data_IF_549577543392
#
_entry.id   IF_549577543392
#
_cell.length_a   1.000
_cell.length_b   1.000
_cell.length_c   1.000
_cell.angle_alpha   90.00
_cell.angle_beta   90.00
_cell.angle_gamma   90.00
#
_symmetry.space_group_name_H-M   'P 1'
#
loop_
_entity.id
_entity.type
_entity.pdbx_description
1 polymer ?
#
# COMPACT_ATOMS: atom_id res chain seq x y z
N UNK A 1 19.62 -1.67 -7.71
CA UNK A 1 21.18 -1.66 -8.75
C UNK A 1 21.39 0.10 -8.70
N UNK A 2 20.44 0.92 -7.92
CA UNK A 2 20.55 2.00 -8.22
C UNK A 2 21.82 2.68 -6.99
N UNK A 3 21.93 1.80 -6.20
CA UNK A 3 22.69 2.33 -5.10
C UNK A 3 21.72 2.79 -3.43
N UNK A 4 20.49 2.40 -3.50
CA UNK A 4 19.60 2.34 -2.33
C UNK A 4 19.83 1.29 -1.52
N UNK A 5 20.12 1.56 -0.14
CA UNK A 5 20.20 0.86 1.05
C UNK A 5 18.44 0.36 1.05
N UNK A 6 18.12 -1.01 1.15
CA UNK A 6 16.36 -1.18 1.50
C UNK A 6 16.47 -1.74 2.73
N UNK A 7 14.93 -1.61 3.04
CA UNK A 7 15.01 -1.94 4.61
C UNK A 7 12.82 -2.24 4.31
N UNK A 8 12.53 -3.31 5.36
CA UNK A 8 11.14 -3.65 5.09
C UNK A 8 11.03 -3.54 6.97
N UNK A 9 10.04 -2.97 7.33
CA UNK A 9 9.81 -2.97 9.03
C UNK A 9 8.73 -3.25 9.07
N UNK A 10 7.99 -4.16 10.03
CA UNK A 10 7.18 -4.43 10.68
C UNK A 10 7.43 -4.73 11.99
N UNK A 11 5.85 -4.17 12.36
CA UNK A 11 6.13 -4.93 14.45
C UNK A 11 5.45 -6.09 15.11
N UNK A 12 5.17 -6.71 13.77
CA UNK A 12 5.23 -8.02 14.07
C UNK A 12 6.48 -8.98 13.94
N UNK A 13 6.31 -10.63 14.79
CA UNK A 13 7.25 -11.51 14.61
C UNK A 13 7.86 -10.99 13.23
N UNK A 14 9.21 -11.64 13.24
CA UNK A 14 9.68 -11.87 11.63
C UNK A 14 9.20 -12.80 11.08
N UNK A 15 8.62 -13.69 11.34
CA UNK A 15 7.75 -15.33 10.42
C UNK A 15 6.24 -14.93 10.23
N UNK A 16 5.93 -13.46 10.35
CA UNK A 16 4.56 -13.27 10.52
C UNK A 16 3.69 -13.54 9.11
N UNK A 17 2.96 -13.37 8.35
CA UNK A 17 2.50 -13.08 7.24
C UNK A 17 3.59 -13.43 6.03
N UNK A 18 4.32 -14.60 6.31
CA UNK A 18 5.75 -14.65 5.09
C UNK A 18 6.28 -13.18 4.75
N UNK A 19 5.86 -12.31 5.80
CA UNK A 19 6.94 -11.12 5.33
C UNK A 19 8.27 -11.14 4.95
N UNK A 20 9.10 -12.01 6.47
CA UNK A 20 10.50 -12.29 6.44
C UNK A 20 10.85 -13.19 4.74
N UNK A 21 9.94 -14.17 4.02
CA UNK A 21 10.37 -14.58 2.94
C UNK A 21 10.06 -13.37 1.77
N UNK A 22 8.94 -12.87 1.53
CA UNK A 22 8.48 -12.16 1.13
C UNK A 22 9.87 -10.93 0.52
N UNK A 23 10.30 -10.60 1.94
CA UNK A 23 11.23 -9.31 2.17
C UNK A 23 12.54 -9.71 1.45
N UNK A 24 13.55 -11.08 1.07
CA UNK A 24 14.12 -11.75 1.03
C UNK A 24 14.10 -12.12 -0.71
N UNK A 25 12.68 -12.43 -1.35
CA UNK A 25 12.62 -12.68 -2.40
C UNK A 25 12.44 -11.43 -3.25
N UNK A 26 12.01 -10.46 -2.65
CA UNK A 26 12.20 -9.06 -3.35
C UNK A 26 13.67 -8.73 -3.18
N UNK A 27 14.54 -8.99 -2.43
CA UNK A 27 16.38 -8.53 -2.77
C UNK A 27 16.05 -7.39 -1.65
N UNK A 28 14.91 -7.29 -0.57
CA UNK A 28 15.25 -6.37 0.29
C UNK A 28 16.12 -6.86 1.28
N UNK A 29 17.74 -5.79 2.03
CA UNK A 29 18.34 -6.56 2.22
C UNK A 29 18.57 -6.35 3.92
N UNK A 30 17.71 -5.24 4.63
CA UNK A 30 17.35 -5.60 6.11
C UNK A 30 15.52 -5.84 6.05
N UNK A 31 15.20 -6.58 7.10
CA UNK A 31 14.19 -6.66 7.56
C UNK A 31 14.32 -6.48 9.02
N UNK A 32 13.26 -5.41 9.54
CA UNK A 32 13.27 -4.92 10.92
C UNK A 32 11.82 -5.53 11.34
N UNK A 33 12.23 -5.97 12.58
CA UNK A 33 10.78 -6.54 13.23
C UNK A 33 10.70 -6.23 14.99
N UNK A 34 9.87 -7.07 15.03
CA UNK A 34 9.37 -7.01 16.60
C UNK A 34 10.66 -7.47 17.36
N UNK A 35 10.77 -8.60 16.54
CA UNK A 35 12.58 -8.92 17.47
C UNK A 35 13.48 -7.93 17.50
N UNK A 36 13.97 -6.94 16.55
CA UNK A 36 15.01 -6.22 16.85
C UNK A 36 14.37 -5.10 17.37
N UNK A 37 12.95 -4.53 18.14
CA UNK A 37 12.85 -3.52 18.81
C UNK A 37 12.85 -4.39 19.88
N UNK A 38 12.57 -5.54 20.67
CA UNK A 38 12.54 -6.38 21.79
C UNK A 38 13.93 -6.32 22.45
N UNK A 39 15.25 -6.16 21.23
CA UNK A 39 16.42 -6.48 21.70
C UNK A 39 16.62 -4.87 22.47
N UNK A 40 16.24 -4.16 21.83
CA UNK A 40 16.45 -2.51 22.34
C UNK A 40 15.65 -2.12 23.85
N UNK A 41 14.61 -2.47 23.37
CA UNK A 41 13.85 -1.66 24.44
C UNK A 41 12.66 -2.37 25.17
N UNK A 42 13.17 -3.82 25.06
CA UNK A 42 12.12 -4.56 25.63
C UNK A 42 10.80 -5.21 25.14
N UNK A 43 9.75 -5.71 26.00
CA UNK A 43 8.13 -6.68 25.53
C UNK A 43 7.21 -5.87 25.58
N UNK A 44 7.65 -4.58 26.73
CA UNK A 44 6.51 -3.83 27.40
C UNK A 44 5.70 -3.08 26.55
N UNK A 45 6.08 -3.11 25.11
CA UNK A 45 5.08 -2.35 24.09
C UNK A 45 4.88 -2.87 23.30
N UNK A 46 4.46 -4.55 23.39
CA UNK A 46 3.87 -5.38 22.65
C UNK A 46 1.81 -5.25 22.50
N UNK A 47 1.21 -5.48 21.95
CA UNK A 47 -0.26 -5.00 21.72
C UNK A 47 -0.71 -6.16 22.33
N UNK A 48 -0.39 -7.61 22.29
CA UNK A 48 -1.52 -8.66 22.98
C UNK A 48 -1.79 -9.37 21.81
N UNK A 49 -1.54 -8.73 20.20
CA UNK A 49 -2.42 -9.53 19.43
C UNK A 49 -1.15 -9.70 18.56
N UNK A 50 -0.60 -8.69 17.65
CA UNK A 50 0.00 -8.64 16.41
C UNK A 50 1.70 -8.26 16.64
N UNK A 51 1.86 -6.59 17.08
CA UNK A 51 3.12 -6.54 17.64
C UNK A 51 3.06 -5.77 18.36
N UNK A 52 4.45 -4.54 18.16
CA UNK A 52 4.50 -3.66 18.73
C UNK A 52 3.40 -2.83 18.57
N UNK A 53 2.97 -1.69 19.34
CA UNK A 53 2.54 -0.80 18.87
C UNK A 53 2.77 0.41 18.10
N UNK A 54 2.14 1.08 17.18
CA UNK A 54 2.62 1.62 16.14
C UNK A 54 3.20 3.14 16.82
N UNK A 55 2.52 3.39 17.68
CA UNK A 55 3.18 4.74 18.50
C UNK A 55 5.03 4.54 18.30
N UNK A 56 5.31 3.20 19.19
CA UNK A 56 6.52 2.98 19.57
C UNK A 56 7.45 2.36 18.22
N UNK A 57 6.70 1.76 17.67
CA UNK A 57 7.29 1.21 16.35
C UNK A 57 7.83 2.30 15.59
N UNK A 58 6.83 3.38 14.85
CA UNK A 58 7.14 4.10 14.28
C UNK A 58 8.08 4.88 14.87
N UNK A 59 8.32 5.25 16.43
CA UNK A 59 10.23 6.37 16.65
C UNK A 59 10.65 5.08 16.38
N UNK A 60 11.03 4.48 16.59
CA UNK A 60 12.20 2.90 16.32
C UNK A 60 12.38 3.14 14.92
N UNK A 61 11.34 3.01 14.00
CA UNK A 61 11.32 3.27 12.52
C UNK A 61 12.55 4.36 12.38
N UNK A 62 12.18 5.38 12.97
CA UNK A 62 12.57 6.84 12.46
C UNK A 62 14.30 6.64 13.11
N UNK A 63 14.45 5.82 14.32
CA UNK A 63 15.77 5.93 14.72
C UNK A 63 16.63 5.15 13.50
N UNK A 64 15.91 3.94 13.38
CA UNK A 64 16.54 2.76 12.31
C UNK A 64 16.86 3.89 10.98
N UNK A 65 16.25 5.02 10.27
CA UNK A 65 16.21 5.33 9.01
C UNK A 65 17.27 6.58 9.11
N UNK A 66 17.05 7.30 10.56
CA UNK A 66 18.16 8.52 10.51
C UNK A 66 19.90 7.74 10.71
N UNK A 67 19.53 6.10 10.74
CA UNK A 67 21.28 5.29 10.69
C UNK A 67 21.37 4.50 9.58
N UNK A 68 20.26 4.88 8.49
CA UNK A 68 20.93 4.19 7.20
C UNK A 68 21.46 5.27 5.90
N UNK A 69 22.40 4.11 4.84
CA UNK A 69 22.65 5.06 4.74
C UNK A 69 21.30 5.54 3.22
N UNK A 70 22.42 7.03 3.06
CA UNK A 70 21.47 7.28 1.92
C UNK A 70 22.23 7.05 0.62
N UNK A 71 21.09 6.90 -0.63
CA UNK A 71 19.32 7.20 -1.23
C UNK A 71 19.23 5.38 0.07
N UNK A 72 17.84 5.42 0.61
CA UNK A 72 17.16 4.35 0.96
C UNK A 72 15.52 4.55 -0.08
N UNK A 73 15.49 2.82 0.23
CA UNK A 73 14.31 2.43 0.12
C UNK A 73 13.71 1.97 1.36
N UNK A 74 12.39 2.39 2.26
CA UNK A 74 12.05 1.87 3.19
C UNK A 74 10.43 1.39 3.03
N UNK A 75 9.83 0.38 3.16
CA UNK A 75 8.66 0.02 2.97
C UNK A 75 8.30 -0.22 4.52
N UNK A 76 7.31 -0.18 4.91
CA UNK A 76 6.73 -0.32 6.68
C UNK A 76 5.55 -0.66 6.23
N UNK A 77 5.04 -1.50 7.35
CA UNK A 77 3.69 -2.21 7.72
C UNK A 77 3.31 -1.78 9.10
N UNK A 78 2.16 -1.02 9.28
CA UNK A 78 1.44 -0.68 10.38
C UNK A 78 0.33 -1.80 10.86
N UNK A 79 -0.28 -1.81 11.94
CA UNK A 79 -0.62 -2.81 12.75
C UNK A 79 -1.50 -2.59 13.64
N UNK A 80 -1.70 -1.34 14.22
CA UNK A 80 -2.34 -1.15 14.98
C UNK A 80 -4.05 -1.34 15.02
N UNK A 81 -4.34 -0.09 13.76
CA UNK A 81 -5.61 -0.26 13.09
C UNK A 81 -6.04 -1.85 12.37
N UNK A 82 -5.38 -2.85 12.76
CA UNK A 82 -5.56 -4.47 12.56
C UNK A 82 -6.97 -4.54 13.86
N UNK A 83 -7.63 -5.72 13.09
CA UNK A 83 -8.50 -6.40 13.79
C UNK A 83 -7.70 -6.86 15.27
N UNK A 84 -7.74 -6.77 16.18
CA UNK A 84 -9.30 -6.46 17.34
C UNK A 84 -9.34 -5.47 17.18
N UNK A 85 -8.84 -4.29 16.82
CA UNK A 85 -8.90 -2.63 16.90
C UNK A 85 -8.98 -2.42 18.05
N UNK A 86 -7.79 -2.38 19.09
CA UNK A 86 -7.50 -2.23 20.38
C UNK A 86 -6.75 -1.37 20.47
N UNK A 87 -6.49 -0.30 21.32
CA UNK A 87 -5.74 0.90 21.21
C UNK A 87 -5.17 0.68 22.57
N UNK A 88 -3.64 1.63 23.14
CA UNK A 88 -2.97 1.06 24.60
C UNK A 88 -4.06 1.95 25.45
N UNK A 89 -4.74 1.45 26.99
CA UNK A 89 -5.00 2.15 27.33
C UNK A 89 -4.94 2.89 28.02
N UNK A 90 -3.58 3.93 28.16
CA UNK A 90 -3.42 5.24 28.41
C UNK A 90 -4.16 6.16 27.06
N UNK A 91 -4.65 5.94 26.18
CA UNK A 91 -5.16 7.02 25.38
C UNK A 91 -6.83 6.29 24.67
N UNK A 92 -7.35 4.95 25.72
CA UNK A 92 -8.91 4.62 25.20
C UNK A 92 -9.78 5.54 25.82
N UNK A 93 -9.39 6.07 26.63
CA UNK A 93 -10.53 7.74 26.87
C UNK A 93 -10.20 9.25 26.26
N UNK A 94 -9.09 8.78 25.62
CA UNK A 94 -8.65 10.30 25.02
C UNK A 94 -8.96 10.44 23.21
N UNK A 95 -8.40 9.04 22.70
CA UNK A 95 -8.83 8.96 21.38
C UNK A 95 -10.46 8.93 20.77
N UNK A 96 -10.62 10.02 19.80
CA UNK A 96 -11.91 10.10 19.00
C UNK A 96 -12.30 8.68 18.20
N UNK A 97 -13.79 7.87 19.20
CA UNK A 97 -14.65 7.53 18.54
C UNK A 97 -15.23 7.46 17.33
N UNK A 98 -15.71 6.89 16.50
CA UNK A 98 -16.44 6.39 15.44
C UNK A 98 -17.69 5.66 15.66
N UNK A 99 -18.41 5.68 14.58
CA UNK A 99 -19.38 4.24 14.17
C UNK A 99 -18.86 3.02 14.52
N UNK A 100 -17.89 2.41 14.48
CA UNK A 100 -17.28 0.72 14.51
C UNK A 100 -16.27 1.29 15.13
N UNK A 101 -15.35 -0.25 15.17
CA UNK A 101 -14.33 0.42 16.45
C UNK A 101 -13.06 0.51 15.74
N UNK A 102 -13.15 0.52 14.53
CA UNK A 102 -11.76 0.68 13.40
C UNK A 102 -11.69 2.19 13.21
N UNK A 103 -12.60 3.21 13.63
CA UNK A 103 -11.94 4.69 13.84
C UNK A 103 -11.50 4.84 14.68
N UNK A 104 -10.97 4.29 15.78
CA UNK A 104 -10.35 4.48 17.19
C UNK A 104 -8.88 3.93 16.89
N UNK A 105 -9.14 2.68 16.06
CA UNK A 105 -7.65 2.47 15.48
C UNK A 105 -6.74 3.62 14.19
N UNK A 106 -7.91 3.87 14.00
CA UNK A 106 -7.22 5.18 12.74
C UNK A 106 -6.76 6.47 13.52
N UNK A 107 -7.89 6.30 14.53
CA UNK A 107 -7.07 8.00 15.08
C UNK A 107 -6.29 7.73 16.30
N UNK A 108 -5.65 6.52 16.49
CA UNK A 108 -4.32 6.01 17.07
C UNK A 108 -3.30 5.83 16.00
N UNK A 109 -3.30 5.25 15.00
CA UNK A 109 -2.00 5.60 14.08
C UNK A 109 -2.51 7.21 13.42
N UNK A 110 -3.20 7.97 13.37
CA UNK A 110 -2.91 9.65 12.90
C UNK A 110 -1.94 9.75 13.97
N UNK A 111 -2.55 9.71 15.47
CA UNK A 111 -1.48 10.25 16.61
C UNK A 111 -0.33 9.60 16.81
N UNK A 112 -0.03 8.03 16.12
CA UNK A 112 1.41 7.53 15.90
C UNK A 112 2.09 8.25 14.85
N UNK A 113 1.67 8.91 13.84
CA UNK A 113 2.33 8.91 12.34
C UNK A 113 3.02 10.52 12.99
N UNK A 114 1.25 11.63 14.42
CA UNK A 114 1.83 12.77 13.71
C UNK A 114 3.40 12.85 14.76
N UNK A 115 3.15 11.86 15.81
CA UNK A 115 4.41 11.87 16.79
C UNK A 115 5.58 11.67 15.71
N UNK A 116 5.97 10.87 15.15
CA UNK A 116 6.90 10.43 13.86
C UNK A 116 7.45 11.36 13.23
N UNK A 117 6.10 12.78 12.63
CA UNK A 117 6.95 13.67 11.83
C UNK A 117 6.89 15.10 13.00
N UNK A 118 6.77 14.88 14.35
CA UNK A 118 7.13 15.91 14.92
C UNK A 118 8.19 15.99 15.52
N UNK A 119 8.44 14.38 15.42
CA UNK A 119 10.93 14.24 16.11
C UNK A 119 11.61 14.28 15.20
N UNK A 120 10.84 13.26 13.55
CA UNK A 120 11.97 13.13 12.30
C UNK A 120 12.08 14.85 11.58
N UNK A 121 11.03 15.20 11.63
CA UNK A 121 10.64 16.46 10.63
C UNK A 121 11.86 17.46 10.34
N UNK A 122 12.42 17.67 11.24
CA UNK A 122 14.06 18.59 11.11
C UNK A 122 14.64 17.93 10.34
N UNK A 123 14.77 16.26 10.33
CA UNK A 123 15.68 15.57 9.87
C UNK A 123 15.99 15.80 8.58
N UNK A 124 17.35 15.62 7.64
CA UNK A 124 17.52 16.54 6.30
C UNK A 124 17.36 14.61 5.57
N UNK A 125 17.99 13.37 5.85
CA UNK A 125 16.60 12.76 4.93
C UNK A 125 15.27 12.59 5.04
N UNK A 126 14.38 13.03 6.29
CA UNK A 126 13.08 13.46 5.73
C UNK A 126 12.67 14.39 4.64
N UNK A 127 13.50 15.38 5.01
CA UNK A 127 12.62 16.50 4.11
C UNK A 127 13.43 15.88 2.51
N UNK A 128 13.83 14.85 2.58
CA UNK A 128 14.29 14.66 0.89
C UNK A 128 13.63 13.38 0.90
N UNK A 129 12.76 13.01 1.45
CA UNK A 129 11.73 11.85 1.30
C UNK A 129 10.82 12.17 0.59
N UNK A 130 10.12 11.24 -0.19
CA UNK A 130 8.89 10.68 -0.63
C UNK A 130 8.02 9.63 -0.01
N UNK A 131 7.19 10.27 1.23
CA UNK A 131 6.30 9.58 2.05
C UNK A 131 5.28 9.15 0.56
N UNK A 132 4.70 7.67 1.03
CA UNK A 132 3.85 7.22 0.51
C UNK A 132 3.09 6.18 1.23
N UNK A 133 1.81 6.85 1.12
CA UNK A 133 0.73 6.23 2.55
C UNK A 133 -0.69 5.78 1.68
N UNK A 134 -0.45 4.18 1.87
CA UNK A 134 -1.83 3.22 1.19
C UNK A 134 -2.39 2.79 2.00
N UNK A 135 -3.52 2.14 2.23
CA UNK A 135 -3.92 1.13 2.50
C UNK A 135 -3.74 -0.16 2.07
N UNK A 136 -3.52 -1.25 2.18
CA UNK A 136 -3.48 -2.59 1.39
C UNK A 136 -4.86 -3.14 1.25
N UNK A 137 -6.05 -2.96 2.00
CA UNK A 137 -7.17 -3.42 1.48
C UNK A 137 -7.99 -2.70 2.65
N UNK A 138 -9.70 -2.74 2.05
CA UNK A 138 -11.09 -2.12 2.98
C UNK A 138 -10.69 -2.57 4.54
N UNK A 139 -11.47 -1.80 5.20
CA UNK A 139 -11.79 -2.24 6.81
C UNK A 139 -13.03 -3.72 6.75
N UNK A 140 -12.59 -4.54 7.30
CA UNK A 140 -14.09 -5.59 7.70
C UNK A 140 -15.32 -5.33 7.91
N UNK A 141 -15.34 -4.01 9.02
CA UNK A 141 -16.18 -3.53 9.63
C UNK A 141 -17.07 -2.19 8.68
N UNK A 142 -18.44 -2.36 8.21
CA UNK A 142 -18.96 -2.02 7.17
C UNK A 142 -20.20 -0.77 7.60
N UNK A 143 -20.09 0.16 8.15
CA UNK A 143 -20.69 1.18 8.14
C UNK A 143 -21.80 2.21 7.29
N UNK A 144 -20.66 2.62 5.99
CA UNK A 144 -21.76 3.63 5.50
C UNK A 144 -22.18 2.40 3.89
N UNK A 145 -23.44 2.38 3.22
CA UNK A 145 -23.86 1.60 2.36
C UNK A 145 -23.06 1.75 1.07
N UNK A 146 -22.20 2.48 0.84
CA UNK A 146 -21.78 2.68 -0.93
C UNK A 146 -19.57 1.58 -0.29
N UNK A 147 -20.03 1.40 0.64
CA UNK A 147 -18.65 0.48 1.15
C UNK A 147 -19.37 -0.84 0.79
N UNK A 148 -20.39 -1.35 1.05
CA UNK A 148 -20.91 -3.00 1.12
C UNK A 148 -20.78 -3.80 -0.23
N UNK A 149 -20.73 -3.08 -1.21
CA UNK A 149 -20.94 -3.31 -2.61
C UNK A 149 -19.77 -3.05 -3.65
N UNK A 150 -19.29 -3.60 -4.60
CA UNK A 150 -18.16 -3.13 -5.67
C UNK A 150 -18.94 -1.79 -6.14
N UNK A 151 -18.02 -0.84 -6.29
CA UNK A 151 -16.91 -1.15 -6.58
C UNK A 151 -16.46 -0.34 -5.15
N UNK A 152 -16.96 0.30 -4.18
CA UNK A 152 -16.90 0.87 -2.95
C UNK A 152 -16.35 0.28 -2.10
N UNK A 153 -16.52 -1.04 -2.16
CA UNK A 153 -16.40 -2.29 -0.88
C UNK A 153 -14.44 -2.74 -1.43
N UNK A 154 -14.14 -2.18 -2.59
CA UNK A 154 -12.83 -2.46 -2.87
C UNK A 154 -11.84 -0.73 -2.90
N UNK A 155 -12.13 0.54 -2.46
CA UNK A 155 -12.13 1.05 -2.53
C UNK A 155 -10.98 1.51 -1.31
N UNK A 156 -10.01 1.65 -0.72
CA UNK A 156 -8.70 2.27 -0.58
C UNK A 156 -7.76 3.83 -0.52
N UNK A 157 -7.82 4.18 0.32
CA UNK A 157 -6.91 5.66 0.56
C UNK A 157 -5.82 5.29 0.21
N UNK A 158 -5.21 6.16 -0.54
CA UNK A 158 -3.54 6.27 -1.23
C UNK A 158 -3.17 7.96 -1.03
N UNK A 159 -2.56 8.43 -0.93
CA UNK A 159 -1.83 9.22 -1.32
C UNK A 159 0.08 9.87 -1.01
N UNK A 160 0.82 10.81 -1.70
CA UNK A 160 1.98 10.94 -1.78
C UNK A 160 2.37 12.24 -0.77
N UNK A 161 3.39 12.17 -0.21
CA UNK A 161 3.57 13.72 0.67
C UNK A 161 4.79 13.87 0.22
N UNK A 162 5.30 15.01 0.13
CA UNK A 162 6.76 15.56 -0.02
C UNK A 162 6.92 16.89 0.75
N UNK A 163 7.85 16.86 1.67
CA UNK A 163 8.15 17.52 2.70
C UNK A 163 8.44 19.61 2.09
N UNK A 164 8.71 19.28 1.26
CA UNK A 164 9.20 20.36 0.10
C UNK A 164 7.82 21.38 -0.22
N UNK A 165 6.48 20.52 -0.51
CA UNK A 165 5.22 21.06 -0.80
C UNK A 165 5.15 20.94 -2.13
N UNK A 166 5.86 19.94 -3.29
CA UNK A 166 6.29 20.36 -4.92
C UNK A 166 5.16 19.28 -5.05
N UNK A 167 4.64 18.62 -4.80
CA UNK A 167 3.24 17.81 -4.90
C UNK A 167 1.88 18.51 -4.03
N UNK A 168 1.30 18.76 -4.80
CA UNK A 168 -0.22 18.80 -4.47
C UNK A 168 -1.36 18.79 -5.38
N UNK A 169 -2.17 18.67 -5.00
CA UNK A 169 -3.79 18.58 -5.05
C UNK A 169 -4.37 16.86 -5.43
N UNK A 170 -4.98 16.82 -5.93
CA UNK A 170 -6.04 15.47 -6.19
C UNK A 170 -5.83 14.62 -7.79
N UNK A 171 -5.62 13.74 -7.50
CA UNK A 171 -5.67 12.97 -8.82
C UNK A 171 -7.36 11.98 -8.55
N UNK A 172 -8.32 13.25 -9.30
CA UNK A 172 -9.53 12.99 -9.93
C UNK A 172 -10.17 11.70 -10.62
N UNK A 173 -8.56 10.91 -10.97
CA UNK A 173 -9.08 9.29 -11.52
C UNK A 173 -9.09 8.02 -11.52
N UNK A 174 -9.50 7.13 -12.09
CA UNK A 174 -9.48 6.05 -11.31
C UNK A 174 -7.93 5.48 -10.90
N UNK A 175 -7.30 5.07 -10.15
CA UNK A 175 -6.25 5.01 -10.07
C UNK A 175 -6.09 3.58 -8.98
N UNK A 176 -5.14 2.65 -8.94
CA UNK A 176 -5.07 1.39 -8.20
C UNK A 176 -3.48 1.36 -7.50
N UNK A 177 -3.44 0.36 -6.42
CA UNK A 177 -1.98 -0.03 -5.81
C UNK A 177 -1.21 -0.29 -7.14
N UNK A 178 -1.54 -0.83 -7.89
CA UNK A 178 -0.30 -0.90 -8.81
C UNK A 178 0.33 -0.02 -9.80
N UNK A 179 -0.55 1.52 -9.62
CA UNK A 179 0.20 2.13 -9.83
C UNK A 179 0.93 3.29 -9.01
N UNK A 180 1.43 2.31 -8.07
CA UNK A 180 2.49 3.63 -7.00
C UNK A 180 3.52 2.99 -7.56
N UNK A 181 4.04 1.81 -7.96
CA UNK A 181 5.51 1.42 -8.36
C UNK A 181 6.13 2.64 -9.72
N UNK A 182 4.96 2.10 -11.11
CA UNK A 182 5.45 2.91 -12.10
C UNK A 182 5.20 4.63 -11.45
N UNK A 183 4.58 5.30 -10.49
CA UNK A 183 4.38 6.36 -10.39
C UNK A 183 5.74 7.10 -9.63
N UNK A 184 6.11 6.09 -8.64
CA UNK A 184 7.11 6.24 -7.66
C UNK A 184 8.43 6.26 -8.64
N UNK A 185 8.84 5.55 -9.69
CA UNK A 185 9.81 5.07 -11.11
C UNK A 185 9.59 7.05 -11.37
N UNK A 186 9.04 7.10 -11.72
CA UNK A 186 8.65 8.63 -12.46
C UNK A 186 9.20 9.70 -11.52
N UNK A 187 8.58 9.49 -10.41
CA UNK A 187 8.96 10.75 -9.41
C UNK A 187 10.37 10.43 -9.09
N UNK A 188 10.84 9.55 -8.90
CA UNK A 188 12.50 9.19 -9.24
C UNK A 188 13.56 9.60 -9.80
N UNK A 189 12.28 10.16 -11.47
CA UNK A 189 13.47 9.91 -12.66
C UNK A 189 13.88 8.89 -13.12
N UNK A 190 13.26 7.83 -12.95
CA UNK A 190 13.84 6.45 -13.78
C UNK A 190 13.59 6.39 -15.27
N UNK A 191 14.70 6.16 -15.87
CA UNK A 191 14.95 5.88 -17.21
C UNK A 191 15.31 4.42 -17.60
N UNK A 192 15.17 3.53 -16.87
CA UNK A 192 15.64 2.76 -17.59
C UNK A 192 14.34 1.28 -17.39
N UNK A 193 13.98 0.49 -18.41
CA UNK A 193 12.80 0.02 -18.65
C UNK A 193 12.51 -1.19 -17.31
N UNK A 194 11.00 -0.96 -16.98
CA UNK A 194 10.81 -1.68 -16.04
C UNK A 194 9.68 -2.67 -16.09
N UNK A 195 8.61 -3.52 -15.29
CA UNK A 195 7.55 -4.31 -16.13
C UNK A 195 6.96 -3.48 -14.86
N UNK A 196 5.36 -3.66 -15.52
CA UNK A 196 4.26 -3.05 -14.63
C UNK A 196 3.02 -2.95 -14.98
N UNK A 197 2.30 -3.88 -14.34
CA UNK A 197 0.34 -3.81 -14.73
C UNK A 197 0.06 -2.16 -14.40
N UNK A 198 0.09 -1.57 -13.66
CA UNK A 198 0.44 -0.09 -13.39
C UNK A 198 0.77 1.09 -14.25
N UNK A 199 0.49 2.07 -13.83
CA UNK A 199 0.77 3.47 -14.85
C UNK A 199 1.44 4.26 -13.81
N UNK A 200 2.40 5.12 -14.63
CA UNK A 200 2.90 6.23 -13.93
C UNK A 200 1.21 7.19 -13.51
N UNK A 201 0.66 7.54 -12.82
CA UNK A 201 -0.55 8.61 -12.49
C UNK A 201 -0.10 10.26 -12.98
N UNK A 202 0.83 10.38 -12.58
CA UNK A 202 0.84 11.84 -12.91
C UNK A 202 1.67 12.20 -14.47
N UNK A 203 2.32 11.11 -15.09
CA UNK A 203 3.46 11.14 -16.50
C UNK A 203 2.52 10.80 -17.17
N UNK A 204 1.99 9.62 -17.38
CA UNK A 204 1.23 8.63 -18.45
C UNK A 204 -0.40 8.84 -18.17
N UNK A 205 -0.81 9.97 -18.67
CA UNK A 205 -2.34 9.99 -18.74
C UNK A 205 -2.84 9.51 -19.68
N UNK A 206 -2.25 8.74 -20.79
CA UNK A 206 -2.46 8.83 -22.03
C UNK A 206 -2.91 6.55 -21.64
N UNK A 207 -2.42 6.56 -20.80
CA UNK A 207 -2.46 5.11 -20.79
C UNK A 207 -4.40 4.28 -20.07
N UNK A 208 -4.80 3.23 -20.24
CA UNK A 208 -5.92 3.08 -19.78
C UNK A 208 -6.16 3.44 -18.29
N UNK A 209 -7.42 3.88 -18.10
CA UNK A 209 -7.66 4.50 -16.32
C UNK A 209 -8.48 2.98 -15.86
N UNK A 210 -7.95 2.17 -15.81
CA UNK A 210 -8.81 1.06 -14.61
C UNK A 210 -8.17 0.41 -13.43
N UNK A 211 -9.24 -0.19 -12.46
CA UNK A 211 -8.31 -0.49 -11.28
C UNK A 211 -9.13 -2.07 -11.27
N UNK A 212 -8.51 -3.15 -11.01
CA UNK A 212 -8.42 -4.42 -11.18
C UNK A 212 -8.52 -5.17 -9.91
N UNK A 213 -9.65 -5.70 -9.67
CA UNK A 213 -9.81 -6.57 -8.86
C UNK A 213 -10.23 -8.24 -8.36
N UNK A 214 -9.77 -9.02 -8.01
CA UNK A 214 -10.41 -10.71 -7.36
C UNK A 214 -10.83 -10.87 -6.62
N UNK A 215 -12.29 -11.23 -6.37
CA UNK A 215 -12.73 -12.11 -5.24
C UNK A 215 -13.66 -13.21 -6.16
N UNK A 216 -13.40 -13.98 -6.26
CA UNK A 216 -13.73 -15.14 -7.14
C UNK A 216 -14.21 -15.20 -8.32
N UNK A 217 -13.84 -13.42 -8.91
CA UNK A 217 -14.26 -13.12 -10.15
C UNK A 217 -12.96 -11.83 -10.56
N UNK A 218 -12.73 -11.84 -11.67
CA UNK A 218 -11.98 -10.65 -12.42
C UNK A 218 -13.07 -8.97 -12.23
N UNK A 219 -12.76 -8.41 -11.73
CA UNK A 219 -13.45 -7.30 -11.90
C UNK A 219 -12.02 -5.99 -12.43
N UNK A 220 -12.78 -4.98 -13.41
CA UNK A 220 -12.44 -3.92 -13.60
C UNK A 220 -13.02 -2.65 -13.44
N UNK A 221 -12.10 -1.70 -12.99
CA UNK A 221 -13.45 -0.47 -12.91
C UNK A 221 -12.72 0.57 -13.94
N UNK A 222 -13.61 1.14 -14.60
CA UNK A 222 -13.44 1.82 -15.58
C UNK A 222 -14.30 3.45 -15.49
N UNK A 223 -13.74 4.10 -15.95
CA UNK A 223 -14.54 5.39 -16.23
C UNK A 223 -15.72 5.00 -16.89
N UNK A 224 -16.23 3.90 -17.30
CA UNK A 224 -17.73 4.13 -18.13
C UNK A 224 -18.01 2.74 -17.31
N UNK A 225 -17.62 2.53 -16.28
CA UNK A 225 -18.32 1.31 -15.39
C UNK A 225 -17.49 -0.13 -15.17
N UNK A 226 -18.01 -1.07 -14.25
CA UNK A 226 -17.52 -1.99 -14.52
C UNK A 226 -18.35 -3.45 -14.83
N UNK A 227 -16.50 -4.03 -15.34
CA UNK A 227 -16.54 -4.91 -16.07
C UNK A 227 -16.16 -6.40 -15.30
N UNK A 228 -17.08 -7.37 -15.12
CA UNK A 228 -16.75 -8.34 -14.96
C UNK A 228 -16.50 -9.95 -15.54
N UNK A 229 -15.65 -10.83 -15.11
CA UNK A 229 -15.42 -11.39 -15.97
C UNK A 229 -15.31 -13.02 -15.07
N UNK A 230 -15.67 -13.85 -15.43
CA UNK A 230 -16.12 -15.40 -14.73
C UNK A 230 -14.47 -16.06 -14.53
N UNK A 231 -14.23 -16.53 -13.91
CA UNK A 231 -13.06 -16.59 -13.36
C UNK A 231 -12.50 -18.17 -14.45
N UNK A 232 -13.91 -19.37 -14.55
CA UNK A 232 -13.41 -20.63 -15.56
C UNK A 232 -13.39 -20.13 -16.65
N UNK A 233 -13.91 -19.42 -17.27
CA UNK A 233 -13.68 -19.24 -18.80
C UNK A 233 -13.60 -17.67 -19.70
N UNK A 234 -13.87 -16.97 -18.32
CA UNK A 234 -13.35 -15.62 -18.56
C UNK A 234 -14.56 -15.10 -19.55
N UNK A 235 -15.85 -15.17 -19.33
CA UNK A 235 -16.81 -15.11 -20.34
C UNK A 235 -17.46 -13.87 -19.25
N UNK A 236 -17.60 -12.85 -20.09
CA UNK A 236 -18.36 -11.82 -19.92
C UNK A 236 -19.54 -11.60 -18.98
N UNK A 237 -19.39 -11.06 -17.79
CA UNK A 237 -20.94 -11.35 -16.61
C UNK A 237 -21.33 -9.77 -15.95
N UNK A 238 -20.41 -9.01 -16.62
CA UNK A 238 -21.39 -7.28 -16.48
C UNK A 238 -20.42 -6.55 -17.39
N UNK A 239 -20.55 -5.48 -18.44
CA UNK A 239 -20.22 -4.57 -19.27
C UNK A 239 -20.79 -3.25 -19.17
N UNK A 240 -20.09 -2.33 -19.22
CA UNK A 240 -21.09 -0.98 -19.28
C UNK A 240 -21.81 -1.52 -20.78
N UNK A 241 -22.96 -0.24 -20.60
CA UNK A 241 -24.04 -0.36 -21.91
C UNK A 241 -23.05 0.96 -23.16
N UNK A 242 -21.73 0.54 -23.83
CA UNK A 242 -21.38 1.65 -24.38
C UNK A 242 -20.75 1.22 -25.45
N UNK A 243 -20.31 1.83 -26.35
CA UNK A 243 -20.08 1.79 -27.39
C UNK A 243 -18.28 1.23 -27.70
N UNK A 244 -18.29 1.30 -26.81
CA UNK A 244 -16.86 0.83 -26.16
C UNK A 244 -16.31 -0.57 -25.49
N UNK A 245 -17.39 -1.23 -25.46
CA UNK A 245 -17.78 -2.34 -24.04
C UNK A 245 -16.90 -3.61 -24.27
N UNK A 246 -17.32 -3.85 -25.54
CA UNK A 246 -16.67 -5.23 -26.56
C UNK A 246 -14.89 -4.49 -26.25
N UNK A 247 -14.28 -3.57 -26.75
CA UNK A 247 -12.98 -3.36 -26.35
C UNK A 247 -12.61 -3.03 -25.17
N UNK A 248 -13.14 -2.98 -24.70
CA UNK A 248 -12.89 -3.00 -23.09
C UNK A 248 -12.93 -4.26 -22.16
N UNK A 249 -14.01 -5.05 -22.85
CA UNK A 249 -14.20 -6.28 -21.78
C UNK A 249 -12.63 -7.14 -22.93
N UNK A 250 -12.29 -6.78 -24.05
CA UNK A 250 -11.15 -7.78 -24.97
C UNK A 250 -9.85 -7.31 -23.92
N UNK A 251 -9.55 -5.99 -24.00
CA UNK A 251 -8.65 -5.19 -23.17
C UNK A 251 -8.35 -6.20 -22.05
N UNK A 252 -9.27 -5.98 -21.15
CA UNK A 252 -9.31 -6.47 -20.17
C UNK A 252 -9.10 -8.34 -19.50
N UNK A 253 -9.14 -9.03 -20.91
CA UNK A 253 -9.00 -10.23 -20.97
C UNK A 253 -8.11 -10.54 -21.45
N UNK A 254 -7.24 -9.35 -22.10
CA UNK A 254 -5.57 -9.35 -22.96
C UNK A 254 -4.65 -9.18 -21.57
N UNK A 255 -5.46 -8.42 -20.46
CA UNK A 255 -4.44 -7.98 -19.31
C UNK A 255 -4.42 -9.56 -18.09
N UNK A 256 -5.70 -9.73 -17.53
CA UNK A 256 -5.52 -11.36 -17.18
C UNK A 256 -4.69 -12.12 -17.89
N UNK A 257 -5.06 -12.47 -19.21
CA UNK A 257 -4.25 -13.23 -19.56
C UNK A 257 -2.53 -13.76 -19.59
N UNK A 258 -2.11 -11.87 -19.60
CA UNK A 258 -0.78 -10.98 -19.55
C UNK A 258 -0.15 -11.68 -17.92
N UNK A 259 -0.81 -11.45 -17.43
CA UNK A 259 -0.72 -11.63 -15.86
C UNK A 259 -0.32 -13.22 -15.62
N UNK A 260 -1.52 -14.41 -16.46
CA UNK A 260 -0.96 -15.18 -15.61
C UNK A 260 0.43 -15.77 -16.65
N UNK A 261 0.40 -14.96 -18.23
CA UNK A 261 1.15 -15.62 -18.95
C UNK A 261 2.81 -15.36 -17.97
N UNK A 262 2.84 -14.13 -16.93
CA UNK A 262 3.95 -14.29 -16.76
C UNK A 262 4.28 -14.88 -15.27
N UNK A 263 2.68 -15.17 -14.92
CA UNK A 263 3.27 -15.81 -13.37
C UNK A 263 3.92 -17.29 -14.24
N UNK A 264 3.47 -18.00 -14.93
CA UNK A 264 3.58 -19.39 -15.78
C UNK A 264 4.88 -19.23 -16.43
N UNK A 265 5.41 -18.22 -16.83
CA UNK A 265 6.88 -18.03 -17.69
C UNK A 265 7.86 -17.78 -16.51
N UNK A 266 7.72 -16.89 -15.45
CA UNK A 266 8.40 -16.30 -14.46
C UNK A 266 9.17 -15.47 -14.90
N UNK A 267 8.29 -14.44 -16.10
CA UNK A 267 8.89 -13.10 -16.37
C UNK A 267 8.22 -12.15 -15.74
N UNK A 268 9.03 -11.67 -15.07
CA UNK A 268 8.67 -10.32 -13.88
C UNK A 268 9.84 -8.98 -14.16
N UNK A 269 10.32 -9.20 -14.95
CA UNK A 269 11.49 -7.99 -15.57
C UNK A 269 11.11 -7.86 -16.58
N UNK A 270 11.79 -6.20 -17.17
CA UNK A 270 11.57 -5.74 -18.61
C UNK A 270 12.46 -6.63 -19.55
N UNK A 271 13.39 -7.64 -18.94
CA UNK A 271 14.39 -8.44 -19.90
C UNK A 271 13.80 -9.67 -20.16
N UNK A 272 13.24 -10.06 -19.32
CA UNK A 272 12.31 -11.30 -19.78
C UNK A 272 11.03 -11.01 -20.69
#
# INVERSE_FOLDING_TARGET
>A
DKGYATAFFCGSERGSMGFGAYARSAGVERLVSREDYEAKHGTGDFDGYWGIWDEEFLQFTGEELTAMPEPFFAALFTLSSHHPFVVPEKYAATLPGGYTRIHKGVAYDDRAFRLFFQRFGGEEWFRRTIFVFVADHVSSEKFAEETRSYPGNMHVIGFIYTPDGALRGEVGEITQQLDIMPTLLGLTGNRKPYFAFGRDVLNEPQRPRWSVSYDGRFRALTGEGAIVLDDSDMDVQECPATPAADSLAQNFRALVQQYYTHIEKKSYTAND
#
